data_IF_735718812114
#
_entry.id   IF_735718812114
#
_cell.length_a   1.000
_cell.length_b   1.000
_cell.length_c   1.000
_cell.angle_alpha   90.00
_cell.angle_beta   90.00
_cell.angle_gamma   90.00
#
_symmetry.space_group_name_H-M   'P 1'
#
loop_
_entity.id
_entity.type
_entity.pdbx_description
1 polymer ?
#
# COMPACT_ATOMS: atom_id res chain seq x y z
N UNK A 1 22.04 13.33 26.41
CA UNK A 1 20.58 14.29 25.73
C UNK A 1 20.47 13.37 24.54
N UNK A 2 21.46 13.29 23.45
CA UNK A 2 21.40 13.20 22.27
C UNK A 2 20.93 11.47 21.64
N UNK A 3 21.58 10.85 22.57
CA UNK A 3 20.44 9.26 23.50
C UNK A 3 19.31 9.17 23.13
N UNK A 4 18.82 9.94 23.77
CA UNK A 4 17.10 10.02 24.85
C UNK A 4 16.31 10.65 23.18
N UNK A 5 17.23 11.56 22.50
CA UNK A 5 16.64 12.33 21.09
C UNK A 5 16.39 11.17 20.02
N UNK A 6 17.26 10.51 19.85
CA UNK A 6 17.17 9.37 18.67
C UNK A 6 16.26 8.50 19.52
N UNK A 7 16.10 7.79 20.57
CA UNK A 7 15.21 6.66 21.38
C UNK A 7 13.74 7.39 20.82
N UNK A 8 13.65 8.65 21.04
CA UNK A 8 11.91 9.09 21.19
C UNK A 8 11.62 9.24 19.91
N UNK A 9 12.95 9.34 18.53
CA UNK A 9 12.31 9.61 17.16
C UNK A 9 12.25 8.21 16.41
N UNK A 10 12.85 7.26 17.23
CA UNK A 10 12.52 5.90 16.28
C UNK A 10 11.54 5.77 16.71
N UNK A 11 10.98 5.69 18.22
CA UNK A 11 9.32 5.25 18.75
C UNK A 11 8.39 5.88 18.22
N UNK A 12 8.66 7.78 17.75
CA UNK A 12 7.51 8.04 17.22
C UNK A 12 7.67 8.25 15.86
N UNK A 13 8.37 7.49 14.78
CA UNK A 13 8.47 6.95 13.63
C UNK A 13 7.46 5.39 13.51
N UNK A 14 7.86 4.56 14.64
CA UNK A 14 7.39 3.11 14.89
C UNK A 14 5.86 3.83 14.74
N UNK A 15 5.73 4.36 15.92
CA UNK A 15 3.97 4.40 16.24
C UNK A 15 3.20 5.65 15.20
N UNK A 16 4.31 6.75 14.19
CA UNK A 16 3.41 6.87 13.11
C UNK A 16 3.17 6.36 11.62
N UNK A 17 3.97 5.27 11.51
CA UNK A 17 3.62 3.76 10.29
C UNK A 17 2.93 3.22 10.81
N UNK A 18 2.48 2.79 12.26
CA UNK A 18 1.73 1.91 12.40
C UNK A 18 0.35 2.60 11.86
N UNK A 19 0.24 3.60 12.53
CA UNK A 19 -1.27 4.66 12.01
C UNK A 19 -1.45 4.80 10.71
N UNK A 20 -0.71 4.94 10.02
CA UNK A 20 -0.73 5.06 8.30
C UNK A 20 -0.77 3.70 7.83
N UNK A 21 -0.63 2.47 8.56
CA UNK A 21 -0.95 1.26 8.05
C UNK A 21 -1.84 1.01 8.27
N UNK A 22 -2.79 1.28 9.29
CA UNK A 22 -3.85 1.34 10.00
C UNK A 22 -5.56 1.69 9.69
N UNK A 23 -4.89 3.53 9.27
CA UNK A 23 -6.21 3.92 9.09
C UNK A 23 -6.10 4.35 7.47
N UNK A 24 -5.70 3.61 6.59
CA UNK A 24 -5.06 4.34 4.94
C UNK A 24 -5.40 5.58 4.42
N UNK A 25 -5.48 6.27 5.65
CA UNK A 25 -5.76 7.78 5.14
C UNK A 25 -4.35 8.72 5.68
N UNK A 26 -4.04 8.71 3.86
CA UNK A 26 -2.49 9.33 3.38
C UNK A 26 -3.18 10.59 3.72
N UNK A 27 -1.87 11.37 4.77
CA UNK A 27 -2.12 12.74 4.92
C UNK A 27 -1.00 13.44 4.38
N UNK A 28 -0.91 14.54 3.67
CA UNK A 28 0.28 15.17 3.10
C UNK A 28 0.94 16.07 4.24
N UNK A 29 0.03 16.33 5.28
CA UNK A 29 0.59 16.68 6.23
C UNK A 29 1.88 15.94 6.77
N UNK A 30 1.97 14.75 6.52
CA UNK A 30 2.89 14.20 7.28
C UNK A 30 4.35 14.19 6.67
N UNK A 31 4.16 15.00 4.82
CA UNK A 31 5.35 14.90 4.89
C UNK A 31 6.26 15.94 5.29
N UNK A 32 5.80 16.64 5.53
CA UNK A 32 6.78 18.28 6.24
C UNK A 32 6.90 17.92 7.61
N UNK A 33 7.05 16.92 8.47
CA UNK A 33 7.70 16.22 9.50
C UNK A 33 8.93 15.32 9.34
N UNK A 34 8.82 14.72 7.93
CA UNK A 34 9.16 14.19 7.40
C UNK A 34 10.72 14.46 6.83
N UNK A 35 9.96 15.81 5.75
CA UNK A 35 11.47 16.60 5.01
C UNK A 35 11.86 17.41 6.11
N UNK A 36 11.32 17.99 7.26
CA UNK A 36 12.07 18.49 8.26
C UNK A 36 12.97 18.00 9.01
N UNK A 37 12.94 16.64 9.44
CA UNK A 37 13.74 15.39 9.55
C UNK A 37 15.01 15.33 8.89
N UNK A 38 14.92 15.08 7.45
CA UNK A 38 15.58 14.96 6.56
C UNK A 38 17.00 16.12 6.93
N UNK A 39 15.98 17.05 6.86
CA UNK A 39 17.30 18.59 7.20
C UNK A 39 18.25 18.45 8.06
N UNK A 40 17.79 17.82 9.10
CA UNK A 40 18.27 17.71 10.59
C UNK A 40 18.96 16.82 10.93
N UNK A 41 18.77 15.95 9.85
CA UNK A 41 20.09 14.60 10.13
C UNK A 41 21.02 14.66 9.18
N UNK A 42 21.04 15.45 8.32
CA UNK A 42 21.98 15.79 7.32
C UNK A 42 22.55 17.32 7.94
N UNK A 43 22.07 17.69 8.93
CA UNK A 43 23.09 19.27 9.58
C UNK A 43 23.92 18.46 10.30
N UNK A 44 22.68 17.18 11.19
CA UNK A 44 23.94 16.83 12.54
C UNK A 44 24.89 16.02 12.13
N UNK A 45 24.66 15.50 11.06
CA UNK A 45 25.88 14.87 9.48
C UNK A 45 27.12 16.05 9.36
N UNK A 46 27.15 17.06 8.98
CA UNK A 46 27.65 17.87 8.57
C UNK A 46 28.68 18.84 9.88
N UNK A 47 27.72 19.11 10.57
CA UNK A 47 28.00 19.90 12.22
C UNK A 47 29.37 18.49 12.71
N UNK A 48 29.14 16.89 12.53
CA UNK A 48 30.28 15.90 13.32
C UNK A 48 31.16 15.71 12.43
N UNK A 49 30.98 15.88 11.34
CA UNK A 49 32.51 15.87 9.51
C UNK A 49 33.47 17.07 10.78
N UNK A 50 32.64 18.06 10.43
CA UNK A 50 33.44 19.74 10.65
C UNK A 50 34.39 19.92 11.72
N UNK A 51 33.57 19.07 13.06
CA UNK A 51 34.65 19.23 14.50
C UNK A 51 35.70 18.51 14.20
N UNK A 52 35.95 17.53 13.01
CA UNK A 52 37.20 16.83 12.87
C UNK A 52 38.55 17.28 12.46
N UNK A 53 38.42 18.87 11.87
CA UNK A 53 39.01 19.16 11.03
C UNK A 53 40.33 20.12 11.60
N UNK A 54 40.86 20.02 12.70
CA UNK A 54 41.01 21.47 13.51
C UNK A 54 42.79 20.75 13.34
N UNK A 55 43.71 20.19 12.88
CA UNK A 55 44.81 20.38 13.15
C UNK A 55 45.63 20.42 11.05
N UNK A 56 46.05 21.46 11.07
CA UNK A 56 46.74 21.76 9.56
C UNK A 56 48.18 20.71 8.83
N UNK A 57 48.47 20.55 9.89
CA UNK A 57 50.15 20.46 9.70
C UNK A 57 50.50 18.43 10.22
N UNK A 58 49.60 17.50 10.01
CA UNK A 58 49.52 15.74 10.39
C UNK A 58 49.92 15.46 9.03
N UNK A 59 51.64 15.78 8.58
CA UNK A 59 51.64 14.74 7.24
C UNK A 59 51.36 13.32 6.72
N UNK A 60 51.53 12.83 5.47
CA UNK A 60 51.04 11.50 5.58
C UNK A 60 52.98 10.73 5.26
N UNK A 61 52.69 9.78 6.49
CA UNK A 61 53.06 8.20 6.22
C UNK A 61 52.61 7.24 6.31
N UNK A 62 51.92 6.62 5.35
CA UNK A 62 51.25 5.18 5.64
C UNK A 62 51.88 3.96 5.97
N UNK A 63 51.24 3.07 7.40
CA UNK A 63 51.50 1.84 6.97
C UNK A 63 50.50 1.11 8.17
N UNK A 64 49.29 1.19 8.33
CA UNK A 64 48.95 -0.27 8.15
C UNK A 64 47.37 -0.30 8.00
N UNK A 65 47.24 -1.44 7.25
CA UNK A 65 45.81 -1.68 6.60
C UNK A 65 44.74 -1.40 6.39
N UNK A 66 44.40 -1.23 5.19
CA UNK A 66 43.51 -0.60 4.99
C UNK A 66 43.05 0.43 3.58
N UNK A 67 42.77 -0.32 2.11
CA UNK A 67 42.52 0.18 1.08
C UNK A 67 41.64 1.01 1.11
N UNK A 68 41.52 2.20 0.69
CA UNK A 68 40.30 3.20 -0.38
C UNK A 68 41.22 3.87 -1.51
N UNK A 69 40.50 3.32 -2.50
CA UNK A 69 40.85 3.04 -3.91
C UNK A 69 39.78 4.62 -3.92
N UNK A 70 40.67 5.74 -4.37
CA UNK A 70 39.63 6.85 -4.91
C UNK A 70 39.38 6.12 -6.60
N UNK A 71 38.24 6.47 -6.52
CA UNK A 71 37.55 6.59 -8.29
C UNK A 71 36.26 7.71 -8.91
N UNK A 72 37.07 8.48 -9.30
CA UNK A 72 36.35 9.46 -10.16
C UNK A 72 35.07 9.42 -10.40
N UNK A 73 34.00 10.11 -10.76
CA UNK A 73 32.83 9.80 -11.10
C UNK A 73 31.46 9.50 -10.99
N UNK A 74 30.50 10.68 -10.49
CA UNK A 74 29.13 10.38 -9.70
C UNK A 74 29.22 10.32 -8.02
N UNK A 75 29.52 11.05 -7.39
CA UNK A 75 29.50 11.19 -6.15
C UNK A 75 28.61 10.63 -5.13
N UNK A 76 28.59 9.66 -4.89
CA UNK A 76 28.27 9.24 -3.19
C UNK A 76 29.75 9.27 -2.20
N UNK A 77 30.18 10.16 -1.78
CA UNK A 77 31.33 9.63 -0.81
C UNK A 77 30.80 9.30 0.50
N UNK A 78 31.88 7.70 0.26
CA UNK A 78 31.33 7.18 1.61
C UNK A 78 32.91 7.05 2.39
N UNK A 79 32.88 8.37 3.56
CA UNK A 79 33.98 7.87 3.95
C UNK A 79 32.92 7.92 5.45
N UNK A 80 32.67 7.23 6.21
CA UNK A 80 31.46 6.50 7.34
C UNK A 80 31.45 4.91 7.13
N UNK A 81 31.95 4.10 6.48
CA UNK A 81 31.69 3.26 5.79
C UNK A 81 31.88 1.72 7.02
N UNK A 82 32.13 1.52 7.98
CA UNK A 82 32.09 0.65 8.57
C UNK A 82 31.20 -0.17 9.53
N UNK A 83 29.96 0.77 10.10
CA UNK A 83 28.57 0.11 10.46
C UNK A 83 27.40 0.14 10.02
N UNK A 84 26.97 -0.20 8.43
CA UNK A 84 25.91 -0.20 7.80
C UNK A 84 26.73 -1.15 7.02
N UNK A 85 27.18 -2.19 6.75
CA UNK A 85 27.27 -3.72 5.93
C UNK A 85 26.73 -4.98 6.97
N UNK A 86 25.08 -4.48 7.63
CA UNK A 86 24.61 -5.88 7.51
C UNK A 86 22.73 -5.51 8.00
N UNK A 87 21.95 -4.58 6.64
CA UNK A 87 21.02 -4.57 6.21
C UNK A 87 20.15 -4.31 4.96
N UNK A 88 21.11 -5.32 3.83
CA UNK A 88 20.89 -5.30 2.72
C UNK A 88 20.40 -6.53 2.34
N UNK A 89 20.15 -7.84 2.98
CA UNK A 89 20.29 -9.27 2.84
C UNK A 89 18.96 -9.90 3.68
N UNK A 90 18.48 -9.16 4.48
CA UNK A 90 17.21 -10.18 5.02
C UNK A 90 15.82 -9.44 4.15
N UNK A 91 15.65 -9.35 2.90
CA UNK A 91 14.29 -8.84 1.78
C UNK A 91 13.79 -10.24 1.52
N UNK A 92 14.65 -11.48 1.32
CA UNK A 92 14.16 -12.84 0.79
C UNK A 92 13.57 -13.75 1.89
N UNK A 93 12.11 -13.89 1.85
CA UNK A 93 11.90 -14.68 2.89
C UNK A 93 11.16 -14.07 4.12
N UNK A 94 10.39 -13.12 4.01
CA UNK A 94 9.50 -12.96 4.78
C UNK A 94 8.57 -13.10 3.97
N UNK A 95 7.50 -13.80 4.79
CA UNK A 95 6.19 -14.62 4.29
C UNK A 95 5.35 -13.04 3.88
N UNK A 96 5.33 -12.72 2.45
CA UNK A 96 4.62 -11.60 2.08
C UNK A 96 3.21 -11.36 3.13
N UNK A 97 2.85 -10.37 3.54
CA UNK A 97 1.93 -10.06 4.59
C UNK A 97 0.67 -10.59 4.37
N UNK A 98 0.13 -11.45 4.03
CA UNK A 98 -0.98 -11.93 3.60
C UNK A 98 -2.08 -10.60 3.44
N UNK A 99 -2.57 -10.04 2.29
CA UNK A 99 -2.99 -8.89 2.57
C UNK A 99 -4.20 -8.80 3.26
N UNK A 100 -4.09 -8.28 4.71
CA UNK A 100 -4.84 -8.35 5.78
C UNK A 100 -6.46 -7.44 5.08
N UNK A 101 -7.24 -8.41 5.04
CA UNK A 101 -8.47 -8.26 3.97
C UNK A 101 -9.39 -7.01 4.86
N UNK A 102 -8.63 -5.62 4.20
CA UNK A 102 -9.54 -4.49 4.58
C UNK A 102 -11.10 -4.72 5.44
N UNK A 103 -11.39 -4.52 6.13
CA UNK A 103 -12.45 -4.58 6.78
C UNK A 103 -13.82 -3.72 5.92
N UNK A 104 -13.98 -4.83 5.21
CA UNK A 104 -15.26 -4.86 4.27
C UNK A 104 -16.93 -4.39 4.55
N UNK A 105 -17.50 -3.24 4.28
CA UNK A 105 -18.64 -2.89 4.57
C UNK A 105 -19.65 -4.22 4.49
N UNK A 106 -20.35 -4.75 6.05
CA UNK A 106 -20.92 -5.93 5.67
C UNK A 106 -22.58 -5.99 5.15
N UNK A 107 -22.44 -6.26 4.06
CA UNK A 107 -23.75 -6.08 3.13
C UNK A 107 -24.96 -6.69 3.59
N UNK A 108 -26.60 -6.16 3.70
CA UNK A 108 -27.15 -7.04 3.84
C UNK A 108 -27.59 -8.22 3.59
N UNK A 109 -27.68 -9.44 4.75
CA UNK A 109 -28.07 -11.19 5.04
C UNK A 109 -29.36 -11.10 3.00
N UNK A 110 -28.43 -11.98 2.52
CA UNK A 110 -29.64 -12.43 1.03
C UNK A 110 -29.15 -10.96 -0.06
N UNK A 111 -28.41 -10.31 0.16
CA UNK A 111 -28.51 -9.01 -0.77
C UNK A 111 -26.91 -9.07 -1.60
N UNK A 112 -26.49 -8.61 -2.55
CA UNK A 112 -25.31 -8.55 -3.04
C UNK A 112 -25.31 -6.60 -3.27
N UNK A 113 -24.70 -6.51 -2.58
CA UNK A 113 -23.71 -4.91 -2.59
C UNK A 113 -22.62 -4.47 -3.74
N UNK A 114 -22.74 -3.49 -4.47
CA UNK A 114 -22.29 -2.91 -5.34
C UNK A 114 -21.80 -1.47 -5.06
N UNK A 115 -20.36 -1.20 -5.21
CA UNK A 115 -19.66 0.20 -4.84
C UNK A 115 -19.65 0.94 -6.06
N UNK A 116 -19.27 2.25 -6.46
CA UNK A 116 -18.56 2.63 -7.73
C UNK A 116 -17.19 2.68 -7.10
N UNK A 117 -16.68 3.39 -6.23
CA UNK A 117 -15.61 3.35 -5.84
C UNK A 117 -14.34 2.01 -5.19
N UNK A 118 -13.31 1.80 -5.56
CA UNK A 118 -12.71 0.88 -5.06
C UNK A 118 -12.47 0.49 -3.11
N UNK A 119 -12.49 -0.24 -2.39
CA UNK A 119 -11.97 -0.46 -1.52
C UNK A 119 -13.63 0.10 -0.68
N UNK A 120 -14.77 -0.34 -1.49
CA UNK A 120 -16.45 -0.11 -1.15
C UNK A 120 -16.93 1.43 -0.49
N UNK A 121 -16.15 2.77 -1.03
CA UNK A 121 -16.83 3.96 -1.09
C UNK A 121 -17.62 4.43 -2.44
N UNK A 122 -18.51 5.34 -1.70
CA UNK A 122 -19.82 5.96 -2.73
C UNK A 122 -20.84 5.30 -2.41
N UNK A 123 -21.61 5.76 -2.80
CA UNK A 123 -22.92 5.24 -2.77
C UNK A 123 -23.55 4.32 -3.20
N UNK A 124 -24.12 3.01 -2.30
CA UNK A 124 -24.08 1.80 -2.40
C UNK A 124 -25.36 1.69 -3.33
N UNK A 125 -25.30 0.20 -4.31
CA UNK A 125 -26.47 -0.18 -4.79
C UNK A 125 -26.92 -1.16 -4.29
N UNK A 126 -27.89 -1.97 -3.83
CA UNK A 126 -28.46 -3.52 -3.24
C UNK A 126 -29.16 -4.04 -4.24
N UNK A 127 -29.11 -5.19 -4.40
CA UNK A 127 -29.78 -5.96 -5.15
C UNK A 127 -30.07 -7.20 -4.03
N UNK A 128 -31.37 -7.98 -4.13
CA UNK A 128 -32.10 -9.16 -3.46
C UNK A 128 -32.33 -9.77 -4.46
N UNK A 129 -31.81 -10.96 -4.68
CA UNK A 129 -32.68 -12.19 -5.30
C UNK A 129 -33.98 -12.72 -5.37
N UNK A 130 -34.76 -12.50 -5.67
CA UNK A 130 -36.07 -13.16 -5.61
C UNK A 130 -37.02 -11.71 -4.63
N UNK A 131 -36.19 -10.97 -4.07
CA UNK A 131 -36.95 -9.52 -3.96
C UNK A 131 -36.91 -8.34 -5.13
N UNK A 132 -35.72 -8.48 -5.48
CA UNK A 132 -35.34 -7.19 -7.04
C UNK A 132 -35.46 -8.11 -8.42
N UNK A 133 -35.97 -7.67 -9.17
CA UNK A 133 -35.91 -7.89 -10.59
C UNK A 133 -34.75 -8.17 -11.25
N UNK A 134 -34.34 -9.42 -11.65
CA UNK A 134 -33.29 -9.86 -12.65
C UNK A 134 -33.57 -8.56 -13.41
N UNK A 135 -31.98 -8.15 -13.53
CA UNK A 135 -31.95 -6.88 -14.42
C UNK A 135 -30.75 -6.03 -14.70
N UNK A 136 -30.44 -4.95 -15.17
CA UNK A 136 -29.74 -4.66 -15.63
C UNK A 136 -28.95 -3.27 -14.38
N UNK A 137 -27.96 -3.61 -14.09
CA UNK A 137 -26.91 -2.64 -13.17
C UNK A 137 -27.45 -1.12 -13.59
N UNK A 138 -28.14 0.20 -12.57
CA UNK A 138 -28.28 1.11 -12.64
C UNK A 138 -27.04 2.01 -13.61
N UNK A 139 -27.58 2.56 -14.33
CA UNK A 139 -26.41 3.04 -15.31
C UNK A 139 -25.16 4.07 -14.73
N UNK A 140 -25.15 4.42 -13.31
CA UNK A 140 -24.64 5.04 -12.51
C UNK A 140 -23.21 4.16 -12.03
N UNK A 141 -23.60 2.87 -11.94
CA UNK A 141 -22.64 1.86 -11.71
C UNK A 141 -22.50 0.75 -13.00
N UNK A 142 -22.94 0.79 -13.97
CA UNK A 142 -22.27 0.56 -15.41
C UNK A 142 -21.50 0.21 -15.97
N UNK A 143 -19.95 -0.34 -15.63
CA UNK A 143 -19.01 -0.14 -16.25
C UNK A 143 -18.13 0.48 -15.01
N UNK A 144 -18.90 1.01 -14.00
CA UNK A 144 -18.10 1.48 -12.76
C UNK A 144 -17.84 0.97 -11.85
N UNK A 145 -18.21 -0.13 -11.26
CA UNK A 145 -18.37 -0.93 -10.11
C UNK A 145 -16.60 -0.99 -9.77
N UNK A 146 -16.40 -0.36 -8.87
CA UNK A 146 -14.75 0.10 -8.35
C UNK A 146 -14.99 -1.12 -7.35
N UNK A 147 -16.00 -1.73 -6.32
CA UNK A 147 -16.18 -2.92 -5.59
C UNK A 147 -17.42 -3.55 -5.42
N UNK A 148 -17.43 -4.94 -4.99
CA UNK A 148 -18.52 -5.46 -4.14
C UNK A 148 -18.53 -6.09 -3.48
N UNK A 149 -19.52 -6.72 -2.88
CA UNK A 149 -19.99 -8.09 -1.46
C UNK A 149 -21.16 -8.28 -1.67
N UNK A 150 -21.35 -9.94 -1.98
CA UNK A 150 -22.06 -10.70 -1.98
C UNK A 150 -22.29 -11.58 -1.09
N UNK A 151 -23.63 -11.31 -0.02
CA UNK A 151 -24.27 -12.55 0.92
C UNK A 151 -25.38 -13.12 0.43
N UNK A 152 -25.43 -13.05 -1.02
CA UNK A 152 -26.45 -14.32 -1.67
C UNK A 152 -25.36 -14.83 -3.07
N UNK A 153 -25.71 -15.86 -3.18
CA UNK A 153 -25.50 -16.52 -4.57
C UNK A 153 -26.31 -15.96 -5.60
N UNK A 154 -25.58 -15.80 -7.32
CA UNK A 154 -26.19 -14.83 -8.43
C UNK A 154 -25.18 -14.85 -9.01
N UNK A 155 -25.31 -14.10 -10.38
CA UNK A 155 -24.96 -14.23 -11.73
C UNK A 155 -24.57 -13.05 -12.18
N UNK A 156 -22.93 -12.34 -12.32
CA UNK A 156 -22.88 -11.12 -13.11
C UNK A 156 -23.20 -11.56 -14.77
N UNK A 157 -23.39 -11.05 -15.15
CA UNK A 157 -23.51 -11.46 -16.99
C UNK A 157 -23.07 -9.97 -17.42
N UNK A 158 -21.69 -10.17 -18.49
CA UNK A 158 -21.55 -8.85 -19.11
C UNK A 158 -22.30 -8.89 -20.79
N UNK A 159 -23.02 -7.81 -20.68
CA UNK A 159 -23.80 -7.69 -21.68
C UNK A 159 -22.94 -7.57 -23.36
N UNK A 160 -22.19 -7.27 -23.36
CA UNK A 160 -21.74 -7.16 -24.64
C UNK A 160 -20.82 -8.99 -24.95
N UNK A 161 -20.17 -9.24 -23.88
CA UNK A 161 -19.52 -10.88 -24.50
C UNK A 161 -20.98 -11.73 -24.05
N UNK A 162 -21.08 -11.68 -23.10
CA UNK A 162 -22.41 -12.62 -22.75
C UNK A 162 -21.31 -13.90 -21.75
N UNK A 163 -20.66 -13.11 -21.51
CA UNK A 163 -19.74 -14.20 -20.28
C UNK A 163 -20.67 -13.91 -19.17
N UNK A 164 -20.85 -15.27 -18.25
CA UNK A 164 -21.72 -15.37 -16.88
C UNK A 164 -20.80 -16.08 -16.01
N UNK A 165 -20.54 -14.93 -15.32
CA UNK A 165 -19.47 -15.27 -13.95
C UNK A 165 -20.50 -15.49 -12.38
N UNK A 166 -20.54 -16.39 -11.78
CA UNK A 166 -21.11 -17.29 -10.83
C UNK A 166 -20.91 -16.31 -9.68
N UNK A 167 -21.52 -15.95 -8.62
CA UNK A 167 -21.17 -15.16 -7.66
C UNK A 167 -21.46 -16.50 -6.51
N UNK A 168 -20.64 -16.44 -5.24
CA UNK A 168 -20.71 -17.13 -4.22
C UNK A 168 -21.09 -16.38 -3.08
N UNK A 169 -22.11 -16.90 -2.17
CA UNK A 169 -21.78 -16.43 -0.78
C UNK A 169 -20.72 -16.30 -0.12
N UNK A 170 -20.97 -15.19 0.70
CA UNK A 170 -19.56 -14.15 0.68
C UNK A 170 -18.20 -13.96 -0.03
N UNK A 171 -18.67 -14.21 -1.33
CA UNK A 171 -17.77 -13.44 -2.41
C UNK A 171 -17.76 -12.03 -2.31
N UNK A 172 -16.45 -11.31 -2.40
CA UNK A 172 -16.44 -10.09 -2.32
C UNK A 172 -14.81 -9.66 -3.18
N UNK A 173 -14.83 -8.43 -3.53
CA UNK A 173 -13.74 -7.94 -4.09
C UNK A 173 -13.84 -6.12 -3.91
N UNK A 174 -12.29 -5.52 -3.21
CA UNK A 174 -12.48 -4.43 -2.94
C UNK A 174 -11.77 -3.56 -4.42
N UNK A 175 -11.49 -4.28 -5.02
CA UNK A 175 -10.86 -4.15 -6.65
C UNK A 175 -11.36 -4.61 -7.78
N UNK A 176 -12.65 -4.71 -7.79
CA UNK A 176 -13.64 -4.82 -9.12
C UNK A 176 -13.31 -5.22 -10.37
N UNK A 177 -12.81 -3.73 -11.00
CA UNK A 177 -12.23 -3.88 -12.12
C UNK A 177 -10.78 -4.46 -12.72
N UNK A 178 -9.77 -4.36 -11.54
CA UNK A 178 -8.96 -5.01 -11.85
C UNK A 178 -8.86 -6.42 -11.94
N UNK A 179 -9.91 -7.13 -10.98
CA UNK A 179 -9.67 -8.91 -11.86
C UNK A 179 -10.90 -9.44 -12.17
N UNK A 180 -11.90 -8.22 -12.45
CA UNK A 180 -13.47 -8.71 -13.29
C UNK A 180 -13.73 -7.37 -14.45
N UNK A 181 -12.52 -6.73 -15.11
CA UNK A 181 -12.85 -5.87 -16.15
C UNK A 181 -14.29 -5.12 -16.00
N UNK A 182 -15.27 -5.37 -17.12
CA UNK A 182 -16.19 -4.53 -17.00
C UNK A 182 -17.55 -5.64 -17.18
N UNK A 183 -16.89 -6.67 -16.51
CA UNK A 183 -18.16 -8.13 -16.55
C UNK A 183 -19.76 -7.99 -15.64
N UNK A 184 -20.01 -7.08 -15.27
CA UNK A 184 -21.35 -6.69 -14.67
C UNK A 184 -21.94 -5.50 -15.30
N UNK A 185 -22.60 -5.83 -16.12
CA UNK A 185 -23.88 -5.28 -16.73
C UNK A 185 -25.43 -5.56 -16.31
N UNK A 186 -25.47 -6.84 -16.09
CA UNK A 186 -26.60 -7.54 -15.50
C UNK A 186 -26.68 -8.33 -14.24
N UNK A 187 -27.55 -8.16 -13.30
CA UNK A 187 -27.12 -9.17 -12.41
C UNK A 187 -29.00 -10.08 -12.35
N UNK A 188 -28.28 -11.39 -12.30
CA UNK A 188 -29.19 -12.42 -11.93
C UNK A 188 -29.15 -13.21 -10.88
N UNK A 189 -30.16 -13.97 -10.49
CA UNK A 189 -30.56 -14.67 -9.30
C UNK A 189 -30.02 -16.13 -9.52
N UNK A 190 -29.67 -16.76 -10.80
CA UNK A 190 -28.78 -17.51 -11.12
C UNK A 190 -27.96 -17.71 -12.58
N UNK A 191 -27.10 -18.37 -13.10
CA UNK A 191 -26.13 -18.57 -13.94
C UNK A 191 -27.03 -19.40 -14.92
N UNK A 192 -27.03 -19.25 -16.33
CA UNK A 192 -27.18 -20.65 -17.36
C UNK A 192 -26.41 -21.26 -17.21
N UNK A 193 -26.92 -22.54 -17.27
CA UNK A 193 -26.26 -23.93 -17.08
C UNK A 193 -25.16 -23.72 -18.53
N UNK A 194 -23.73 -23.89 -18.15
CA UNK A 194 -23.34 -24.06 -19.81
C UNK A 194 -23.37 -25.39 -20.24
N UNK A 195 -24.14 -25.28 -21.40
CA UNK A 195 -24.74 -26.33 -22.61
C UNK A 195 -23.63 -26.86 -22.98
#
# INVERSE_FOLDING_TARGET
>A
MLIALLVLTTVFVAVASNQILNDNVFSWWWCIPALGWSAITTFTAYFLTRAGSGDPDAGVNASTGGRYVALCGGGVVVVGALTVVSYIAVAEAMPEPEPVAAPHPTCVRGSICLWPERGFGGEVWTWQPGADADGPVPARLRDRIGSFEAQATGCFVDSESKEERPIKMQDWSGRYVEKFGRQADTVKAACRPSS
#
